data_IF_807433228775
#
_entry.id   IF_807433228775
#
_cell.length_a   1.000
_cell.length_b   1.000
_cell.length_c   1.000
_cell.angle_alpha   90.00
_cell.angle_beta   90.00
_cell.angle_gamma   90.00
#
_symmetry.space_group_name_H-M   'P 1'
#
loop_
_entity.id
_entity.type
_entity.pdbx_description
1 polymer ?
#
# COMPACT_ATOMS: atom_id res chain seq x y z
N UNK A 1 -5.42 -24.05 44.11
CA UNK A 1 -6.63 -23.04 43.77
C UNK A 1 -6.28 -22.31 42.09
N UNK A 2 -5.06 -22.28 41.78
CA UNK A 2 -4.60 -21.70 40.35
C UNK A 2 -5.26 -23.18 39.38
N UNK A 3 -5.18 -23.99 39.48
CA UNK A 3 -5.81 -24.75 38.71
C UNK A 3 -7.20 -24.75 37.93
N UNK A 4 -7.76 -24.11 39.56
CA UNK A 4 -9.33 -24.26 39.26
C UNK A 4 -9.76 -23.00 38.51
N UNK A 5 -8.84 -21.87 39.49
CA UNK A 5 -9.06 -20.54 38.95
C UNK A 5 -8.91 -20.70 37.09
N UNK A 6 -7.86 -21.30 36.53
CA UNK A 6 -7.30 -21.69 35.61
C UNK A 6 -8.68 -22.29 34.53
N UNK A 7 -9.24 -23.12 35.16
CA UNK A 7 -10.32 -23.60 34.26
C UNK A 7 -11.49 -23.34 34.45
N UNK A 8 -11.99 -22.30 35.24
CA UNK A 8 -12.82 -21.22 35.63
C UNK A 8 -12.70 -20.50 35.14
N UNK A 9 -11.50 -19.48 34.50
CA UNK A 9 -11.09 -18.75 33.39
C UNK A 9 -11.72 -19.33 31.96
N UNK A 10 -11.35 -20.27 31.37
CA UNK A 10 -11.38 -20.77 30.26
C UNK A 10 -12.79 -20.68 29.61
N UNK A 11 -14.26 -20.61 30.30
CA UNK A 11 -15.42 -19.84 30.19
C UNK A 11 -15.69 -18.79 30.12
N UNK A 12 -14.76 -17.78 30.89
CA UNK A 12 -14.90 -16.70 31.08
C UNK A 12 -14.62 -15.79 30.00
N UNK A 13 -15.54 -13.94 29.91
CA UNK A 13 -14.32 -13.51 29.05
C UNK A 13 -13.29 -12.27 29.40
N UNK A 14 -12.19 -12.38 28.66
CA UNK A 14 -11.12 -11.61 29.23
C UNK A 14 -11.25 -10.12 29.10
N UNK A 15 -10.50 -9.90 30.03
CA UNK A 15 -10.51 -8.21 29.91
C UNK A 15 -9.57 -7.67 28.85
N UNK A 16 -9.60 -6.68 28.39
CA UNK A 16 -8.74 -6.14 27.06
C UNK A 16 -8.54 -4.52 27.29
N UNK A 17 -7.56 -3.90 26.86
CA UNK A 17 -7.03 -2.83 27.46
C UNK A 17 -7.50 -1.95 25.94
N UNK A 18 -8.12 -0.31 26.32
CA UNK A 18 -7.90 0.29 25.28
C UNK A 18 -6.88 0.73 24.37
N UNK A 19 -7.42 0.80 23.30
CA UNK A 19 -6.61 0.47 22.03
C UNK A 19 -7.05 1.54 21.39
N UNK A 20 -6.31 1.56 20.13
CA UNK A 20 -6.03 2.50 18.88
C UNK A 20 -6.62 1.43 17.65
N UNK A 21 -8.09 1.64 16.87
CA UNK A 21 -8.17 1.10 15.94
C UNK A 21 -8.45 1.81 14.06
N UNK A 22 -8.21 1.56 13.00
CA UNK A 22 -8.54 1.88 12.11
C UNK A 22 -10.69 1.80 11.84
N UNK A 23 -11.27 2.61 11.63
CA UNK A 23 -12.47 2.76 11.54
C UNK A 23 -12.74 2.63 9.76
N UNK A 24 -13.40 1.84 9.69
CA UNK A 24 -13.42 1.97 8.02
C UNK A 24 -14.68 2.85 7.49
N UNK A 25 -15.92 3.01 8.16
CA UNK A 25 -16.26 3.73 8.07
C UNK A 25 -16.78 5.00 8.36
N UNK A 26 -15.44 5.30 8.96
CA UNK A 26 -15.20 6.98 9.80
C UNK A 26 -13.87 6.99 8.94
N UNK A 27 -13.30 6.80 7.90
CA UNK A 27 -11.93 6.61 7.20
C UNK A 27 -11.21 7.34 8.72
N UNK A 28 -10.72 6.54 9.55
CA UNK A 28 -10.15 7.45 10.56
C UNK A 28 -9.71 5.96 11.78
N UNK A 29 -8.55 6.87 12.23
CA UNK A 29 -8.23 5.65 13.73
C UNK A 29 -8.94 6.49 14.75
N UNK A 30 -9.84 5.63 15.64
CA UNK A 30 -10.47 5.69 16.62
C UNK A 30 -9.98 5.02 17.79
N UNK A 31 -10.36 5.40 18.98
CA UNK A 31 -10.51 4.70 20.11
C UNK A 31 -11.31 3.77 20.48
N UNK A 32 -10.99 2.38 20.77
CA UNK A 32 -11.40 1.38 20.94
C UNK A 32 -11.14 1.37 22.67
N UNK A 33 -12.45 1.45 23.14
CA UNK A 33 -12.61 1.30 24.90
C UNK A 33 -11.80 -0.14 25.15
N UNK A 34 -12.03 -0.30 26.69
CA UNK A 34 -11.28 -1.33 27.41
C UNK A 34 -12.50 -1.61 27.59
N UNK A 35 -12.30 -3.44 27.67
CA UNK A 35 -13.43 -4.12 28.41
C UNK A 35 -13.14 -5.20 29.24
N UNK A 36 -14.18 -4.48 30.39
CA UNK A 36 -13.92 -5.33 31.59
C UNK A 36 -14.65 -7.08 31.68
N UNK A 37 -14.00 -7.62 31.24
CA UNK A 37 -13.85 -9.27 31.61
C UNK A 37 -14.31 -9.74 32.73
N UNK A 38 -15.09 -11.28 32.87
CA UNK A 38 -15.05 -11.51 33.78
C UNK A 38 -14.31 -13.04 34.55
N UNK A 39 -12.69 -12.58 33.95
CA UNK A 39 -11.64 -13.86 34.40
C UNK A 39 -11.59 -13.04 35.98
N UNK A 40 -11.05 -14.56 36.70
CA UNK A 40 -10.48 -13.78 37.61
C UNK A 40 -9.01 -13.66 38.11
N UNK A 41 -8.85 -12.96 38.70
CA UNK A 41 -6.95 -13.03 38.93
C UNK A 41 -6.91 -13.43 40.25
N UNK A 42 -5.92 -14.64 39.44
CA UNK A 42 -5.29 -15.28 40.49
C UNK A 42 -4.65 -15.11 41.41
N UNK A 43 -3.79 -14.42 41.38
CA UNK A 43 -3.18 -13.37 43.11
C UNK A 43 -4.13 -13.28 43.89
N UNK A 44 -5.09 -11.95 43.36
CA UNK A 44 -5.72 -11.39 43.74
C UNK A 44 -6.93 -12.31 44.55
N UNK A 45 -7.28 -13.69 44.04
CA UNK A 45 -7.98 -14.40 44.84
C UNK A 45 -7.62 -15.55 45.35
N UNK A 46 -5.96 -15.96 45.15
CA UNK A 46 -5.48 -16.34 46.31
C UNK A 46 -5.03 -15.74 47.58
N UNK A 47 -4.72 -14.35 47.12
CA UNK A 47 -4.77 -13.95 48.02
C UNK A 47 -5.39 -13.64 49.09
N UNK A 48 -7.05 -13.14 48.83
CA UNK A 48 -8.03 -13.45 50.10
C UNK A 48 -8.57 -14.58 50.43
N UNK A 49 -8.25 -15.30 49.24
CA UNK A 49 -8.40 -16.83 50.13
C UNK A 49 -7.66 -17.13 51.48
N UNK A 50 -6.22 -16.88 51.75
CA UNK A 50 -5.19 -16.67 52.09
C UNK A 50 -5.48 -16.31 53.68
N UNK A 51 -5.97 -14.47 53.59
CA UNK A 51 -6.85 -13.81 54.46
C UNK A 51 -8.16 -14.45 54.98
N UNK A 52 -9.05 -15.10 53.97
CA UNK A 52 -10.15 -15.67 54.52
C UNK A 52 -9.68 -17.33 55.23
N UNK A 53 -8.92 -17.60 55.40
CA UNK A 53 -7.93 -19.30 56.21
C UNK A 53 -7.94 -18.50 57.14
N UNK A 54 -6.82 -17.32 57.10
CA UNK A 54 -6.28 -16.69 58.32
C UNK A 54 -7.23 -16.47 59.77
N UNK A 55 -8.48 -15.76 59.53
CA UNK A 55 -9.56 -15.38 59.85
C UNK A 55 -10.64 -16.56 59.76
N UNK A 56 -10.12 -17.56 60.02
CA UNK A 56 -11.28 -18.73 60.24
C UNK A 56 -12.09 -18.73 59.43
N UNK A 57 -12.60 -17.92 58.69
CA UNK A 57 -13.95 -17.70 58.07
C UNK A 57 -14.11 -19.29 57.04
N UNK A 58 -15.34 -19.39 56.90
CA UNK A 58 -15.98 -20.68 56.35
C UNK A 58 -16.19 -20.10 54.99
N UNK A 59 -16.67 -19.47 54.19
CA UNK A 59 -16.60 -18.93 53.04
C UNK A 59 -15.78 -17.65 52.63
N UNK A 60 -15.35 -17.35 51.60
CA UNK A 60 -14.88 -15.95 50.46
C UNK A 60 -15.58 -15.78 49.64
N UNK A 61 -16.04 -14.35 49.80
CA UNK A 61 -16.42 -13.77 48.21
C UNK A 61 -15.79 -13.41 47.79
N UNK A 62 -15.96 -13.53 46.32
CA UNK A 62 -15.37 -12.78 45.33
C UNK A 62 -16.16 -11.44 44.88
N UNK A 63 -15.05 -10.24 44.66
CA UNK A 63 -15.77 -9.28 44.20
C UNK A 63 -15.16 -8.64 42.78
N UNK A 64 -15.70 -7.78 42.40
CA UNK A 64 -14.91 -6.87 40.99
C UNK A 64 -13.35 -6.70 41.31
N UNK A 65 -13.38 -6.60 43.07
CA UNK A 65 -11.49 -5.88 43.18
C UNK A 65 -10.76 -7.95 42.57
N UNK A 66 -11.52 -9.05 42.55
CA UNK A 66 -11.08 -9.98 42.80
C UNK A 66 -10.78 -10.39 40.84
N UNK A 67 -11.10 -9.53 39.83
CA UNK A 67 -11.52 -10.16 38.42
C UNK A 67 -9.99 -9.35 37.75
N UNK A 68 -9.28 -9.53 36.84
CA UNK A 68 -8.19 -9.00 35.76
C UNK A 68 -9.14 -7.75 35.09
N UNK A 69 -8.87 -6.73 35.70
CA UNK A 69 -9.00 -5.81 35.51
C UNK A 69 -8.16 -4.88 33.80
N UNK A 70 -8.62 -4.65 33.37
CA UNK A 70 -7.72 -3.64 32.19
C UNK A 70 -6.77 -2.65 32.69
N UNK A 71 -5.60 -2.56 32.02
CA UNK A 71 -4.26 -1.64 32.51
C UNK A 71 -4.16 -0.74 31.76
N UNK A 72 -4.90 -0.80 30.64
CA UNK A 72 -5.01 0.98 29.74
C UNK A 72 -6.43 1.03 29.52
N UNK A 73 -7.17 2.48 30.39
CA UNK A 73 -8.54 2.95 30.02
C UNK A 73 -8.48 3.77 28.91
N UNK A 74 -9.72 4.05 28.79
CA UNK A 74 -9.92 4.95 27.45
C UNK A 74 -9.75 6.73 28.11
N UNK A 75 -9.66 6.66 28.93
CA UNK A 75 -9.19 7.89 29.94
C UNK A 75 -7.38 8.22 29.66
N UNK A 76 -6.68 7.06 29.18
CA UNK A 76 -5.21 7.21 29.55
C UNK A 76 -4.63 8.54 28.06
N UNK A 77 -4.15 9.57 28.57
CA UNK A 77 -3.86 10.37 27.67
C UNK A 77 -2.99 9.82 26.33
N UNK A 78 -2.12 9.02 26.69
CA UNK A 78 -1.64 8.41 25.83
C UNK A 78 -1.84 7.80 24.50
N UNK A 79 -3.48 6.62 24.97
CA UNK A 79 -3.91 6.65 23.68
C UNK A 79 -4.59 7.22 23.16
N UNK A 80 -5.14 8.71 23.62
CA UNK A 80 -5.51 9.10 22.93
C UNK A 80 -4.63 10.24 22.01
N UNK A 81 -3.47 10.75 22.42
CA UNK A 81 -2.51 10.96 21.75
C UNK A 81 -1.63 9.79 20.92
N UNK A 82 -2.11 8.04 20.37
CA UNK A 82 -2.01 7.96 19.65
C UNK A 82 -2.82 8.26 18.62
N UNK A 83 -3.79 8.07 18.73
CA UNK A 83 -5.06 8.40 18.08
C UNK A 83 -5.12 9.44 17.39
N UNK A 84 -4.53 10.72 17.67
CA UNK A 84 -4.37 11.86 16.86
C UNK A 84 -3.28 11.95 16.47
N UNK A 85 -1.81 11.62 16.66
CA UNK A 85 -0.51 11.26 15.83
C UNK A 85 -1.31 9.98 14.50
N UNK A 86 -2.11 8.85 14.65
CA UNK A 86 -2.18 7.81 13.47
C UNK A 86 -2.96 8.91 12.43
N UNK A 87 -4.23 10.13 12.99
CA UNK A 87 -4.59 10.68 12.07
C UNK A 87 -3.89 11.62 11.27
N UNK A 88 -2.64 12.13 12.07
CA UNK A 88 -2.17 13.18 11.53
C UNK A 88 -1.31 12.87 10.50
N UNK A 89 -0.97 11.58 10.82
CA UNK A 89 0.70 10.71 10.14
C UNK A 89 0.33 10.89 8.72
N UNK A 90 -1.24 10.71 8.38
CA UNK A 90 -1.58 10.28 6.96
C UNK A 90 -2.44 11.59 6.48
N UNK A 91 -2.39 12.18 5.16
CA UNK A 91 -3.35 12.92 4.75
C UNK A 91 -4.55 12.39 4.26
N UNK A 92 -5.61 13.27 3.64
CA UNK A 92 -6.78 12.36 3.12
C UNK A 92 -6.61 11.37 1.85
N UNK A 93 -5.31 11.46 1.52
CA UNK A 93 -5.00 10.87 0.06
C UNK A 93 -3.23 10.96 -0.37
N UNK A 94 -2.59 10.34 -0.41
CA UNK A 94 -1.36 10.05 -0.86
C UNK A 94 -1.10 10.04 -1.96
N UNK A 95 -0.33 10.77 -2.72
CA UNK A 95 -0.53 10.61 -4.93
C UNK A 95 0.94 10.19 -5.18
N UNK A 96 0.95 9.48 -5.59
CA UNK A 96 2.34 8.49 -6.93
C UNK A 96 2.26 9.42 -8.40
N UNK A 97 3.04 10.50 -8.73
CA UNK A 97 2.59 11.12 -9.53
C UNK A 97 4.37 10.93 -10.42
N UNK A 98 3.63 10.78 -12.10
CA UNK A 98 4.80 10.41 -12.81
C UNK A 98 5.25 11.15 -13.84
N UNK A 99 6.23 11.77 -14.09
CA UNK A 99 6.85 12.52 -14.85
C UNK A 99 6.26 14.32 -13.79
N UNK A 100 6.06 14.42 -12.75
CA UNK A 100 5.66 15.45 -12.12
C UNK A 100 4.19 15.44 -12.24
N UNK A 101 3.58 15.37 -13.13
CA UNK A 101 2.20 15.64 -13.90
C UNK A 101 0.88 14.43 -13.50
N UNK A 102 1.46 13.44 -13.90
CA UNK A 102 0.29 12.41 -14.15
C UNK A 102 -0.05 11.65 -12.92
N UNK A 103 -0.78 11.58 -12.26
CA UNK A 103 -1.27 10.93 -11.23
C UNK A 103 -1.59 9.28 -11.54
N UNK A 104 -0.22 8.59 -11.45
CA UNK A 104 -0.30 7.51 -11.44
C UNK A 104 -0.70 6.12 -10.61
N UNK A 105 -0.95 6.28 -9.38
CA UNK A 105 -1.71 5.50 -7.99
C UNK A 105 -2.08 6.54 -7.05
N UNK A 106 -2.91 6.03 -6.23
CA UNK A 106 -3.49 6.67 -4.89
C UNK A 106 -3.00 5.66 -3.76
N UNK A 107 -2.63 5.93 -2.28
CA UNK A 107 -2.81 4.78 -1.34
C UNK A 107 -3.97 6.36 -0.97
N UNK A 108 -4.76 5.34 -0.08
CA UNK A 108 -6.09 5.58 0.40
C UNK A 108 -5.89 5.74 2.01
N UNK A 109 -6.58 5.84 2.71
CA UNK A 109 -6.26 5.78 4.59
C UNK A 109 -6.40 4.41 4.63
N UNK A 110 -7.19 3.58 4.19
CA UNK A 110 -7.52 2.21 4.47
C UNK A 110 -6.32 1.18 4.12
N UNK A 111 -5.56 1.57 2.56
CA UNK A 111 -4.23 1.12 2.45
C UNK A 111 -3.50 0.98 3.54
N UNK A 112 -3.27 2.47 3.80
CA UNK A 112 -2.28 2.91 4.78
C UNK A 112 -2.23 2.34 6.37
N UNK A 113 -3.81 2.36 6.73
CA UNK A 113 -4.23 1.64 8.25
C UNK A 113 -3.54 -0.16 8.11
N UNK A 114 -3.41 -0.52 6.95
CA UNK A 114 -2.96 -1.89 6.96
C UNK A 114 -1.53 -1.65 7.18
N UNK A 115 -0.99 -1.16 6.83
CA UNK A 115 0.71 -1.06 7.23
C UNK A 115 1.10 -0.28 8.05
N UNK A 116 -0.20 0.50 8.97
CA UNK A 116 0.35 1.60 10.66
C UNK A 116 0.42 0.29 11.54
N UNK A 117 1.31 0.10 12.42
CA UNK A 117 0.97 -0.56 13.97
C UNK A 117 1.28 0.55 15.00
N UNK A 118 0.61 -0.14 16.15
CA UNK A 118 0.69 0.54 17.15
C UNK A 118 1.20 -0.40 18.40
N UNK A 119 2.28 0.08 18.70
CA UNK A 119 2.76 -0.82 20.29
C UNK A 119 1.76 -0.81 21.43
N UNK A 120 1.21 -1.83 21.84
CA UNK A 120 0.01 -2.02 22.91
C UNK A 120 1.22 -1.86 24.62
N UNK A 121 2.36 -1.14 24.30
CA UNK A 121 3.22 -1.01 25.58
C UNK A 121 3.39 -0.16 26.23
N UNK A 122 3.78 0.76 24.77
CA UNK A 122 4.20 2.62 24.78
C UNK A 122 3.48 3.68 23.97
N UNK A 123 2.43 2.87 23.01
CA UNK A 123 1.51 3.49 21.94
C UNK A 123 2.77 4.32 20.63
N UNK A 124 3.49 3.38 20.90
CA UNK A 124 4.74 4.19 19.89
C UNK A 124 3.91 3.25 18.28
N UNK A 125 4.28 4.89 17.15
CA UNK A 125 3.94 4.24 16.04
C UNK A 125 5.01 3.82 14.63
N UNK A 126 4.53 2.60 14.15
CA UNK A 126 5.45 2.15 13.30
C UNK A 126 4.88 1.72 11.75
N UNK A 127 5.38 1.95 10.81
CA UNK A 127 4.83 1.38 9.88
C UNK A 127 5.52 0.37 9.06
N UNK A 128 5.20 -0.48 8.09
CA UNK A 128 5.32 -1.43 7.40
C UNK A 128 5.88 -1.22 6.08
N UNK A 129 7.59 -1.44 6.32
CA UNK A 129 8.39 -1.08 5.10
C UNK A 129 8.13 -2.21 4.09
N UNK A 130 7.61 -3.38 4.12
CA UNK A 130 7.33 -4.30 3.27
C UNK A 130 6.60 -4.42 2.93
N UNK A 131 5.13 -3.93 3.66
CA UNK A 131 3.67 -3.57 3.11
C UNK A 131 3.81 -2.65 2.13
N UNK A 132 4.38 -1.24 2.35
CA UNK A 132 4.91 -0.59 1.66
C UNK A 132 5.31 -0.88 -0.03
N UNK A 133 6.48 -1.67 0.06
CA UNK A 133 7.57 -2.09 -0.45
C UNK A 133 6.56 -3.31 -1.37
N UNK A 134 5.84 -3.79 -0.66
CA UNK A 134 4.80 -4.93 -1.75
C UNK A 134 3.71 -4.61 -2.38
N UNK A 135 3.23 -3.43 -2.27
CA UNK A 135 1.87 -2.33 -2.63
C UNK A 135 2.40 -1.79 -3.89
N UNK A 136 3.69 -0.98 -3.69
CA UNK A 136 4.44 -0.24 -4.39
C UNK A 136 5.18 -1.32 -5.92
N UNK A 137 5.32 -2.61 -5.56
CA UNK A 137 5.95 -3.78 -6.40
C UNK A 137 4.68 -3.69 -7.37
N UNK A 138 3.60 -4.39 -6.58
CA UNK A 138 2.29 -4.41 -7.80
C UNK A 138 1.50 -3.10 -8.05
N UNK A 139 1.69 -2.04 -7.76
CA UNK A 139 1.10 -1.01 -9.00
C UNK A 139 2.52 -0.63 -9.81
N UNK A 140 3.64 -0.89 -9.82
CA UNK A 140 4.42 0.06 -10.68
C UNK A 140 4.44 -1.46 -11.95
N UNK A 141 4.18 -2.71 -11.68
CA UNK A 141 4.19 -4.08 -12.82
C UNK A 141 2.61 -2.69 -13.89
N UNK A 142 1.89 -1.77 -13.37
CA UNK A 142 0.78 -1.79 -14.14
C UNK A 142 1.31 -0.21 -14.64
N UNK A 143 2.48 0.05 -14.49
CA UNK A 143 2.95 1.43 -15.12
C UNK A 143 3.66 1.19 -15.42
N UNK A 144 4.84 0.36 -16.00
CA UNK A 144 6.04 -0.52 -16.99
C UNK A 144 5.20 -0.37 -18.26
N UNK A 145 5.73 0.23 -18.97
CA UNK A 145 5.82 0.38 -20.62
C UNK A 145 6.40 -0.27 -21.68
N UNK A 146 7.59 -1.06 -20.84
CA UNK A 146 8.49 -1.02 -21.67
C UNK A 146 8.82 -2.82 -22.00
N UNK A 147 8.22 -3.00 -23.41
CA UNK A 147 7.77 -4.07 -24.02
C UNK A 147 6.28 -4.47 -23.66
N UNK A 148 5.62 -3.61 -23.58
CA UNK A 148 4.32 -3.96 -23.09
C UNK A 148 3.59 -3.56 -24.66
N UNK A 149 2.07 -4.32 -24.72
CA UNK A 149 1.40 -4.14 -25.72
C UNK A 149 0.67 -2.59 -25.63
N UNK A 150 0.88 -1.80 -26.86
CA UNK A 150 0.35 -0.67 -27.17
C UNK A 150 -0.75 -1.09 -28.10
N UNK A 151 -1.73 -0.19 -28.24
CA UNK A 151 -2.52 0.46 -29.02
C UNK A 151 -3.04 1.57 -29.20
N UNK A 152 -2.98 2.47 -30.04
CA UNK A 152 -3.46 3.71 -30.79
C UNK A 152 -3.35 3.96 -31.84
N UNK A 153 -4.22 4.86 -32.43
CA UNK A 153 -4.76 5.07 -33.76
C UNK A 153 -3.68 6.43 -33.96
N UNK A 154 -3.16 5.49 -35.44
CA UNK A 154 -2.39 6.56 -36.31
C UNK A 154 -3.04 7.55 -36.51
N UNK A 155 -2.36 8.48 -37.15
CA UNK A 155 -3.13 9.82 -37.60
C UNK A 155 -3.72 9.95 -39.14
N UNK A 156 -3.35 8.80 -40.01
CA UNK A 156 -4.41 8.01 -41.23
C UNK A 156 -5.69 7.36 -40.27
N UNK A 157 -6.15 7.48 -39.51
CA UNK A 157 -7.08 6.74 -38.83
C UNK A 157 -7.29 4.94 -38.95
N UNK A 158 -5.43 4.96 -39.11
CA UNK A 158 -5.19 3.37 -38.81
C UNK A 158 -4.85 2.60 -37.57
N UNK A 159 -5.93 2.03 -36.75
CA UNK A 159 -5.25 1.19 -35.69
C UNK A 159 -4.53 0.11 -35.80
N UNK A 160 -3.40 0.88 -34.58
CA UNK A 160 -1.71 0.12 -34.94
C UNK A 160 -2.59 -0.76 -33.51
N UNK A 161 -1.35 -1.80 -32.94
CA UNK A 161 -1.04 -2.68 -31.92
C UNK A 161 0.52 -3.14 -32.46
N UNK A 162 1.28 -2.76 -31.47
CA UNK A 162 2.63 -3.47 -31.15
C UNK A 162 2.92 -3.84 -30.08
N UNK A 163 3.78 -4.74 -29.47
CA UNK A 163 4.47 -5.48 -28.65
C UNK A 163 5.65 -5.71 -28.57
N UNK A 164 6.30 -5.79 -27.41
CA UNK A 164 7.61 -5.59 -27.59
C UNK A 164 8.46 -4.40 -27.61
N UNK A 165 10.18 -4.46 -27.93
CA UNK A 165 11.18 -3.57 -27.66
C UNK A 165 11.66 -3.04 -26.79
N UNK A 166 12.40 -2.11 -26.70
CA UNK A 166 12.87 -1.39 -25.13
C UNK A 166 12.70 0.00 -25.12
N UNK A 167 11.84 0.88 -25.61
CA UNK A 167 11.58 2.18 -25.20
C UNK A 167 10.33 1.87 -24.34
N UNK A 168 10.38 2.78 -23.46
CA UNK A 168 8.91 3.43 -22.44
C UNK A 168 9.63 3.72 -21.36
N UNK A 169 8.83 3.59 -19.87
CA UNK A 169 8.83 3.56 -18.77
C UNK A 169 9.04 2.76 -18.29
N UNK A 170 10.02 2.69 -17.28
CA UNK A 170 10.35 1.21 -16.33
C UNK A 170 10.54 1.97 -14.75
N UNK A 171 9.38 1.62 -14.05
CA UNK A 171 9.93 1.93 -12.36
C UNK A 171 11.11 1.65 -11.61
N UNK A 172 11.33 2.31 -11.16
CA UNK A 172 12.65 1.77 -9.96
C UNK A 172 11.90 1.97 -8.79
N UNK A 173 11.53 0.42 -8.41
CA UNK A 173 10.68 0.08 -7.44
C UNK A 173 11.38 -0.01 -5.93
N UNK A 174 12.55 0.08 -6.29
CA UNK A 174 13.43 0.22 -4.43
C UNK A 174 13.41 1.35 -4.06
N UNK A 175 13.91 2.45 -5.05
CA UNK A 175 13.84 4.26 -4.89
C UNK A 175 12.65 4.00 -4.42
N UNK A 176 11.13 3.96 -5.20
CA UNK A 176 9.98 4.08 -5.23
C UNK A 176 9.04 3.75 -3.67
N UNK A 177 9.81 2.79 -3.07
CA UNK A 177 9.66 2.02 -1.96
C UNK A 177 9.64 2.57 -0.95
N UNK A 178 11.09 2.93 -1.00
CA UNK A 178 12.24 3.95 0.03
C UNK A 178 11.89 5.55 -0.01
N UNK A 179 11.37 5.94 -1.14
CA UNK A 179 10.91 7.55 -1.11
C UNK A 179 9.24 7.07 -0.23
N UNK A 180 8.50 6.33 -0.87
CA UNK A 180 6.82 6.28 -0.20
C UNK A 180 7.48 6.14 1.48
N UNK A 181 7.84 5.15 1.69
CA UNK A 181 7.87 5.08 3.13
C UNK A 181 9.14 6.03 3.98
N UNK A 182 9.85 6.79 3.53
CA UNK A 182 10.15 7.70 4.03
C UNK A 182 9.43 8.75 4.25
N UNK A 183 8.17 9.65 3.21
CA UNK A 183 7.30 10.28 3.01
C UNK A 183 6.36 9.87 4.18
N UNK A 184 5.56 8.70 4.33
CA UNK A 184 5.45 8.58 5.23
C UNK A 184 5.45 8.84 6.24
N UNK A 185 6.76 8.21 6.77
CA UNK A 185 7.45 8.36 8.24
C UNK A 185 7.55 9.89 8.53
N UNK A 186 8.10 10.23 7.82
CA UNK A 186 7.99 11.73 8.08
C UNK A 186 6.56 12.54 7.61
N UNK A 187 5.54 12.19 7.49
CA UNK A 187 4.04 13.12 7.93
C UNK A 187 3.95 13.82 7.10
N UNK A 188 3.29 14.54 6.37
CA UNK A 188 2.73 15.64 5.69
C UNK A 188 2.86 15.85 4.67
N UNK A 189 3.57 14.92 3.60
CA UNK A 189 3.37 15.01 2.36
C UNK A 189 2.85 14.23 1.87
N UNK A 190 1.86 15.01 0.60
CA UNK A 190 0.94 14.24 -0.01
C UNK A 190 0.91 14.22 -1.50
N UNK A 191 2.25 13.78 -1.90
CA UNK A 191 2.61 12.94 -3.21
C UNK A 191 3.89 13.03 -3.20
N UNK A 192 4.47 11.48 -3.83
CA UNK A 192 5.86 11.49 -3.95
C UNK A 192 6.01 11.15 -5.60
N UNK A 193 7.20 11.63 -6.75
CA UNK A 193 7.12 11.48 -7.80
C UNK A 193 8.02 9.95 -8.08
N UNK A 194 7.52 9.59 -9.06
CA UNK A 194 7.95 8.00 -9.34
C UNK A 194 9.08 7.86 -10.02
N UNK A 195 10.29 7.70 -9.51
CA UNK A 195 11.83 7.32 -9.96
C UNK A 195 11.49 6.90 -11.04
N UNK A 196 12.04 6.92 -12.31
CA UNK A 196 11.93 5.49 -13.00
C UNK A 196 13.53 5.28 -13.54
N UNK A 197 13.71 4.02 -13.97
CA UNK A 197 15.11 3.68 -14.69
C UNK A 197 15.50 4.25 -15.94
N UNK A 198 14.01 4.37 -16.65
CA UNK A 198 14.07 4.38 -17.69
C UNK A 198 12.94 5.51 -17.84
N UNK A 199 12.42 6.83 -19.17
CA UNK A 199 11.58 6.97 -19.40
C UNK A 199 11.00 6.98 -20.60
N UNK A 200 9.64 7.58 -21.13
CA UNK A 200 9.32 7.92 -22.27
C UNK A 200 9.03 9.19 -22.18
N UNK A 201 8.70 9.29 -23.36
CA UNK A 201 8.03 11.12 -23.80
C UNK A 201 6.91 11.21 -22.78
N UNK A 202 6.09 10.60 -23.11
CA UNK A 202 5.10 11.18 -22.13
C UNK A 202 4.36 9.49 -21.77
N UNK A 203 3.02 9.77 -20.74
CA UNK A 203 2.88 9.26 -19.90
C UNK A 203 1.49 8.91 -20.26
N UNK A 204 0.15 8.08 -21.13
CA UNK A 204 -1.46 7.66 -21.19
C UNK A 204 -1.79 6.51 -20.70
N UNK A 205 -1.07 5.96 -19.69
CA UNK A 205 -1.06 4.20 -19.03
C UNK A 205 -0.54 3.16 -19.95
N UNK A 206 -0.21 1.79 -19.43
CA UNK A 206 0.88 0.81 -20.18
C UNK A 206 0.12 0.75 -21.59
N UNK A 207 -1.25 0.44 -22.03
CA UNK A 207 -1.88 0.11 -23.10
C UNK A 207 -1.55 1.15 -24.16
N UNK A 208 -1.23 2.53 -23.81
CA UNK A 208 -1.55 3.56 -24.79
C UNK A 208 -0.37 4.41 -25.49
N UNK A 209 0.07 4.58 -26.46
CA UNK A 209 1.05 5.75 -26.84
C UNK A 209 1.94 6.13 -26.01
N UNK A 210 3.09 6.49 -25.89
CA UNK A 210 4.01 6.82 -24.56
C UNK A 210 4.82 7.33 -25.61
N UNK A 211 5.10 7.84 -26.53
CA UNK A 211 5.91 8.31 -27.05
C UNK A 211 5.06 9.89 -28.30
N UNK A 212 6.00 10.75 -28.14
CA UNK A 212 5.92 11.83 -29.13
C UNK A 212 6.07 11.89 -30.38
N UNK A 213 7.20 12.50 -31.34
CA UNK A 213 7.76 11.92 -32.62
C UNK A 213 8.23 10.95 -32.70
N UNK A 214 7.95 9.90 -34.24
CA UNK A 214 7.84 8.36 -34.26
C UNK A 214 8.41 8.37 -35.77
N UNK A 215 8.86 6.93 -35.83
CA UNK A 215 8.77 6.39 -37.14
C UNK A 215 8.17 5.29 -37.01
N UNK A 216 6.91 5.17 -38.11
CA UNK A 216 6.13 4.29 -37.76
C UNK A 216 7.10 3.13 -39.32
N UNK A 217 7.14 1.81 -39.02
CA UNK A 217 7.53 0.92 -40.29
C UNK A 217 6.37 0.16 -39.92
N UNK A 218 5.03 0.30 -40.83
CA UNK A 218 4.16 -0.47 -40.92
C UNK A 218 4.59 -1.72 -42.00
N UNK A 219 4.86 -3.19 -41.19
CA UNK A 219 5.23 -4.38 -41.90
C UNK A 219 4.22 -5.00 -43.43
N UNK A 220 3.49 -4.81 -42.25
CA UNK A 220 1.82 -4.97 -43.85
C UNK A 220 2.07 -3.91 -44.81
N UNK A 221 2.30 -2.92 -45.16
CA UNK A 221 2.09 -1.97 -45.88
C UNK A 221 3.24 -1.29 -46.49
N UNK A 222 4.53 -2.48 -45.92
CA UNK A 222 5.85 -2.12 -46.52
C UNK A 222 6.05 -0.61 -46.92
N UNK A 223 5.89 0.75 -45.49
CA UNK A 223 5.91 2.19 -46.05
C UNK A 223 6.46 2.11 -44.48
N UNK A 224 7.49 3.59 -44.27
CA UNK A 224 8.20 3.86 -43.34
C UNK A 224 7.41 5.26 -42.96
N UNK A 225 7.16 5.68 -42.40
CA UNK A 225 6.14 7.14 -41.68
C UNK A 225 7.17 7.66 -40.89
N UNK A 226 7.14 8.94 -41.12
CA UNK A 226 7.66 10.32 -39.82
C UNK A 226 6.94 10.81 -39.46
N UNK A 227 6.64 10.69 -38.34
CA UNK A 227 5.52 11.78 -37.69
C UNK A 227 6.44 12.77 -36.53
N UNK A 228 5.83 13.96 -37.03
CA UNK A 228 6.61 15.02 -35.35
C UNK A 228 5.42 14.77 -34.22
N UNK A 229 5.46 15.34 -33.22
CA UNK A 229 5.01 15.70 -31.74
C UNK A 229 3.69 15.64 -32.24
N UNK A 230 3.36 16.69 -33.19
CA UNK A 230 1.87 16.98 -33.31
C UNK A 230 1.09 16.35 -34.43
N UNK A 231 1.47 14.87 -34.29
CA UNK A 231 1.05 14.07 -35.69
C UNK A 231 1.32 14.48 -36.99
N UNK A 232 1.74 15.52 -37.66
CA UNK A 232 2.03 15.74 -38.89
C UNK A 232 3.13 14.88 -39.37
N UNK A 233 2.68 14.25 -40.53
CA UNK A 233 3.34 13.48 -41.54
C UNK A 233 4.58 14.13 -42.39
N UNK A 234 5.65 13.72 -41.86
CA UNK A 234 6.86 14.64 -42.27
C UNK A 234 7.45 14.29 -43.57
N UNK A 235 7.39 12.48 -43.27
CA UNK A 235 7.87 11.86 -44.71
C UNK A 235 7.65 10.73 -44.93
N UNK A 236 7.13 10.53 -46.08
CA UNK A 236 6.83 8.50 -45.84
C UNK A 236 7.66 8.21 -47.15
N UNK A 237 7.97 6.56 -47.04
CA UNK A 237 8.72 6.00 -48.32
C UNK A 237 8.19 4.36 -47.92
N UNK A 238 8.64 4.23 -48.85
CA UNK A 238 8.51 2.86 -48.96
C UNK A 238 9.89 2.02 -48.51
N UNK A 239 9.68 0.60 -48.11
CA UNK A 239 10.49 0.25 -47.25
C UNK A 239 10.55 -1.43 -47.31
N UNK A 240 11.84 -1.83 -47.71
CA UNK A 240 11.67 -3.93 -47.66
C UNK A 240 11.62 -4.46 -46.95
N UNK A 241 10.95 -4.68 -45.68
CA UNK A 241 11.40 -5.70 -44.70
C UNK A 241 11.66 -6.94 -44.55
N UNK A 242 12.61 -7.71 -43.77
CA UNK A 242 12.58 -8.64 -43.54
C UNK A 242 11.53 -9.91 -43.91
N UNK A 243 12.55 -10.84 -44.20
CA UNK A 243 11.39 -12.24 -44.83
C UNK A 243 11.07 -12.87 -43.76
N UNK A 244 9.44 -13.55 -43.13
CA UNK A 244 9.32 -13.94 -42.06
C UNK A 244 9.54 -15.66 -42.24
N UNK A 245 10.65 -15.85 -42.59
CA UNK A 245 11.44 -17.27 -42.52
C UNK A 245 12.58 -17.27 -42.25
N UNK A 246 12.88 -18.30 -41.28
CA UNK A 246 14.09 -18.55 -40.78
C UNK A 246 15.08 -17.43 -40.42
N UNK A 247 14.69 -16.97 -38.79
CA UNK A 247 15.18 -15.93 -38.50
C UNK A 247 15.25 -14.93 -39.10
N UNK A 248 14.50 -14.38 -39.97
CA UNK A 248 14.93 -13.19 -41.16
C UNK A 248 13.53 -12.05 -41.10
N UNK A 249 12.96 -12.35 -39.76
CA UNK A 249 11.72 -11.43 -39.61
C UNK A 249 12.09 -9.88 -39.36
N UNK A 250 11.81 -8.86 -39.82
CA UNK A 250 11.79 -7.82 -38.45
C UNK A 250 11.43 -7.67 -37.95
N UNK A 251 12.29 -7.18 -36.49
CA UNK A 251 11.42 -7.63 -35.02
C UNK A 251 10.29 -6.18 -35.06
N UNK A 252 9.26 -6.53 -34.27
CA UNK A 252 8.28 -5.98 -33.77
C UNK A 252 8.82 -5.44 -32.94
N UNK A 253 8.17 -4.30 -32.01
CA UNK A 253 8.40 -3.47 -30.92
C UNK A 253 8.21 -1.61 -31.20
N UNK A 254 8.71 -0.95 -29.83
CA UNK A 254 8.83 0.26 -29.46
C UNK A 254 10.43 0.30 -29.35
N UNK A 255 11.55 1.31 -30.22
CA UNK A 255 12.59 1.12 -29.71
C UNK A 255 12.75 2.84 -29.95
N UNK A 256 13.92 3.38 -29.00
CA UNK A 256 14.68 4.38 -29.30
C UNK A 256 15.38 4.30 -30.60
N UNK A 257 15.67 5.39 -31.24
CA UNK A 257 16.28 6.47 -32.80
C UNK A 257 17.50 6.41 -31.86
#
# INVERSE_FOLDING_TARGET
>A
IDEQISAFNEGMNPSADATVTYNEPMDSFVLRPEVYGTQLDADAVCAKVGECIKAMRTNCELTEDDLIKPKVLSSDSRVMDAVQRANDLFPDSFSLMLNGSVKAATIDKATFAGWLSISPEDYSLSISQDGVASWVNEKAEGMNTVGATRTWTREDGKVCTVSGGTYGWKVDTNSLSQDVYDALVAGGATSVDIPCSQSGDTYNGAGARDWGAYVDVDISEQTARYYDASGNLLHSCGVVTGKPVNGRSTPTGVYYL
#
